data_IF_517822774695
#
_entry.id   IF_517822774695
#
_cell.length_a   1.000
_cell.length_b   1.000
_cell.length_c   1.000
_cell.angle_alpha   90.00
_cell.angle_beta   90.00
_cell.angle_gamma   90.00
#
_symmetry.space_group_name_H-M   'P 1'
#
loop_
_entity.id
_entity.type
_entity.pdbx_description
1 polymer ?
#
# COMPACT_ATOMS: atom_id res chain seq x y z
N UNK A 1 -7.38 15.05 -3.79
CA UNK A 1 -7.34 15.45 -4.92
C UNK A 1 -6.26 16.16 -5.17
N UNK A 2 -5.72 17.11 -4.74
CA UNK A 2 -4.52 18.58 -5.33
C UNK A 2 -3.45 17.49 -4.51
N UNK A 3 -3.60 17.22 -3.53
CA UNK A 3 -2.23 16.14 -3.01
C UNK A 3 -1.98 14.78 -4.07
N UNK A 4 -2.72 14.21 -4.41
CA UNK A 4 -2.57 13.48 -5.35
C UNK A 4 -1.95 14.32 -6.50
N UNK A 5 -2.27 15.14 -6.90
CA UNK A 5 -2.17 15.69 -8.76
C UNK A 5 -0.11 15.86 -8.09
N UNK A 6 -0.30 17.07 -7.03
CA UNK A 6 0.85 17.69 -6.59
C UNK A 6 2.32 16.31 -6.56
N UNK A 7 2.02 15.11 -5.62
CA UNK A 7 2.56 13.92 -5.84
C UNK A 7 3.01 13.62 -6.84
N UNK A 8 2.19 13.01 -7.99
CA UNK A 8 2.06 12.79 -9.33
C UNK A 8 3.01 13.88 -10.06
N UNK A 9 2.79 15.34 -10.12
CA UNK A 9 3.38 15.70 -10.82
C UNK A 9 5.19 15.51 -10.48
N UNK A 10 5.33 15.58 -9.09
CA UNK A 10 6.22 15.37 -8.62
C UNK A 10 7.19 14.32 -9.00
N UNK A 11 6.44 13.02 -9.14
CA UNK A 11 6.74 11.83 -9.34
C UNK A 11 7.13 11.36 -10.61
N UNK A 12 6.70 12.16 -11.86
CA UNK A 12 6.83 12.68 -13.05
C UNK A 12 7.92 13.01 -13.39
N UNK A 13 8.32 14.52 -13.00
CA UNK A 13 9.73 15.16 -12.90
C UNK A 13 10.82 14.27 -12.24
N UNK A 14 10.32 13.71 -11.22
CA UNK A 14 11.46 12.95 -10.57
C UNK A 14 12.35 11.82 -11.82
N UNK A 15 11.52 10.86 -12.43
CA UNK A 15 11.33 10.36 -13.26
C UNK A 15 12.02 10.73 -14.75
N UNK A 16 11.69 11.65 -15.12
CA UNK A 16 12.21 12.47 -16.50
C UNK A 16 13.40 12.96 -16.14
N UNK A 17 14.00 13.42 -14.84
CA UNK A 17 15.21 14.03 -14.69
C UNK A 17 15.79 12.74 -14.18
N UNK A 18 15.90 11.62 -13.52
CA UNK A 18 16.65 10.82 -13.40
C UNK A 18 16.32 9.84 -14.63
N UNK A 19 15.93 9.86 -15.90
CA UNK A 19 15.96 8.95 -17.18
C UNK A 19 15.86 8.04 -16.78
N UNK A 20 14.42 7.57 -16.07
CA UNK A 20 14.33 6.00 -15.70
C UNK A 20 13.23 5.64 -16.84
N UNK A 21 13.55 4.58 -17.38
CA UNK A 21 12.89 3.79 -18.36
C UNK A 21 12.48 2.47 -17.43
N UNK A 22 10.95 2.00 -17.46
CA UNK A 22 10.58 0.82 -16.76
C UNK A 22 9.87 1.47 -15.65
N UNK A 23 9.34 0.45 -14.99
CA UNK A 23 9.23 0.25 -13.61
C UNK A 23 9.81 1.01 -12.60
N UNK A 24 9.09 1.84 -11.98
CA UNK A 24 9.59 2.46 -10.63
C UNK A 24 8.55 3.06 -9.75
N UNK A 25 9.40 2.82 -8.43
CA UNK A 25 8.29 3.24 -6.91
C UNK A 25 8.54 4.22 -6.47
N UNK A 26 8.08 5.14 -6.29
CA UNK A 26 8.80 6.80 -5.58
C UNK A 26 7.58 6.50 -4.43
N UNK A 27 8.54 7.17 -3.04
CA UNK A 27 7.51 7.23 -2.23
C UNK A 27 7.92 8.20 -1.39
N UNK A 28 6.72 9.13 -1.23
CA UNK A 28 6.81 10.38 -0.23
C UNK A 28 6.44 10.29 1.57
N UNK A 29 6.36 11.39 1.92
CA UNK A 29 5.90 11.78 3.15
C UNK A 29 5.13 13.00 3.07
N UNK A 30 4.05 12.59 3.23
CA UNK A 30 2.79 14.29 3.29
C UNK A 30 2.47 14.35 4.54
N UNK A 31 3.06 15.66 4.87
CA UNK A 31 2.40 16.40 6.08
C UNK A 31 0.62 16.47 5.71
N UNK A 32 -0.17 16.01 6.57
CA UNK A 32 -1.20 16.34 6.00
C UNK A 32 -2.40 17.61 6.77
N UNK A 33 -1.38 18.41 7.38
CA UNK A 33 -1.66 20.38 7.75
C UNK A 33 -1.51 20.79 7.08
N UNK A 34 -0.46 20.54 6.31
CA UNK A 34 0.25 21.22 5.00
C UNK A 34 0.76 20.83 4.01
N UNK A 35 0.82 21.22 2.56
CA UNK A 35 0.96 20.37 1.07
C UNK A 35 2.11 20.52 1.54
N UNK A 36 3.36 20.23 2.73
CA UNK A 36 4.61 19.88 2.44
C UNK A 36 5.03 18.88 2.66
N UNK A 37 5.57 17.94 1.44
CA UNK A 37 5.92 16.92 1.20
C UNK A 37 7.58 16.46 1.32
N UNK A 38 7.87 15.54 1.37
CA UNK A 38 9.26 14.85 1.30
C UNK A 38 9.32 13.48 0.80
N UNK A 39 10.69 14.00 -0.34
CA UNK A 39 11.14 12.70 -1.62
C UNK A 39 11.41 11.59 -0.11
N UNK A 40 11.43 10.36 -0.34
CA UNK A 40 11.89 9.14 0.69
C UNK A 40 12.95 8.61 0.10
N UNK A 41 12.28 7.50 -1.12
CA UNK A 41 12.93 7.16 -1.85
C UNK A 41 12.62 7.08 -3.24
N UNK A 42 13.12 6.99 -4.03
CA UNK A 42 13.55 6.38 -5.52
C UNK A 42 13.93 4.61 -5.60
N UNK A 43 12.68 4.08 -6.36
CA UNK A 43 13.11 2.35 -6.56
C UNK A 43 12.83 2.33 -8.28
N UNK A 44 14.00 2.71 -8.99
CA UNK A 44 14.13 2.11 -10.31
C UNK A 44 14.05 0.93 -10.92
N UNK A 45 13.29 -0.01 -10.18
CA UNK A 45 13.03 -0.97 -10.24
C UNK A 45 11.42 -1.73 -10.17
N UNK A 46 11.12 -3.26 -10.89
CA UNK A 46 9.75 -4.23 -10.73
C UNK A 46 9.90 -4.53 -9.00
N UNK A 47 9.18 -4.40 -8.85
CA UNK A 47 9.06 -5.28 -6.99
C UNK A 47 7.66 -5.71 -6.46
N UNK A 48 7.99 -6.08 -5.15
CA UNK A 48 6.62 -6.74 -4.92
C UNK A 48 5.13 -5.60 -4.85
N UNK A 49 5.72 -4.51 -4.44
CA UNK A 49 4.79 -3.36 -4.09
C UNK A 49 4.36 -2.75 -5.87
N UNK A 50 5.25 -3.28 -6.86
CA UNK A 50 4.67 -3.41 -8.26
C UNK A 50 3.65 -4.57 -8.67
N UNK A 51 4.04 -5.64 -8.27
CA UNK A 51 2.68 -6.66 -8.11
C UNK A 51 1.63 -6.22 -7.66
N UNK A 52 1.22 -6.01 -6.41
CA UNK A 52 0.04 -5.70 -6.16
C UNK A 52 -0.42 -4.11 -6.70
N UNK A 53 0.35 -2.97 -6.93
CA UNK A 53 -0.01 -1.94 -8.03
C UNK A 53 -0.55 -2.74 -9.16
N UNK A 54 -0.19 -3.90 -9.71
CA UNK A 54 -0.63 -3.97 -10.83
C UNK A 54 -2.02 -4.82 -10.61
N UNK A 55 -2.12 -6.14 -9.50
CA UNK A 55 -2.98 -6.30 -8.73
C UNK A 55 -4.48 -5.22 -8.89
N UNK A 56 -3.88 -4.22 -8.07
CA UNK A 56 -5.28 -3.02 -7.75
C UNK A 56 -5.67 -2.18 -8.49
N UNK A 57 -4.62 -2.11 -9.67
CA UNK A 57 -4.92 -0.88 -10.73
C UNK A 57 -5.46 -2.13 -12.35
N UNK A 58 -4.96 -3.32 -12.15
CA UNK A 58 -5.57 -4.04 -13.45
C UNK A 58 -4.46 -3.74 -14.39
N UNK A 59 -2.97 -2.82 -14.36
CA UNK A 59 -2.56 -2.40 -14.99
C UNK A 59 -1.40 -2.74 -14.66
N UNK A 60 -0.49 -3.79 -16.03
CA UNK A 60 0.53 -5.11 -16.09
C UNK A 60 1.64 -4.44 -15.84
N UNK A 61 2.29 -3.74 -14.95
CA UNK A 61 3.02 -3.08 -14.66
C UNK A 61 5.01 -4.01 -15.00
N UNK A 62 4.68 -5.45 -14.66
CA UNK A 62 5.97 -5.99 -15.52
C UNK A 62 5.59 -6.06 -16.88
N UNK A 63 4.86 -6.49 -17.41
CA UNK A 63 4.49 -6.53 -18.50
C UNK A 63 5.31 -5.10 -19.68
N UNK A 64 4.01 -4.42 -18.96
CA UNK A 64 5.24 -2.75 -19.74
C UNK A 64 6.71 -2.35 -19.66
N UNK A 65 7.16 -2.92 -18.43
CA UNK A 65 8.19 -2.50 -18.05
C UNK A 65 9.09 -3.51 -19.37
N UNK A 66 8.75 -4.93 -19.45
CA UNK A 66 9.48 -5.31 -20.19
C UNK A 66 9.98 -5.47 -21.53
N UNK A 67 8.54 -4.80 -22.04
CA UNK A 67 8.19 -4.36 -23.24
C UNK A 67 9.05 -2.68 -23.77
N UNK A 68 8.96 -2.18 -22.59
CA UNK A 68 10.20 -0.64 -22.64
C UNK A 68 11.42 -1.34 -22.58
N UNK A 69 11.61 -2.33 -22.09
CA UNK A 69 13.73 -2.67 -22.37
C UNK A 69 13.64 -2.89 -23.40
N UNK A 70 12.95 -3.92 -24.47
CA UNK A 70 13.07 -4.18 -25.35
C UNK A 70 12.95 -2.67 -26.67
N UNK A 71 12.92 -1.25 -26.44
CA UNK A 71 12.33 -0.54 -26.90
C UNK A 71 11.24 -0.19 -27.29
N UNK A 72 10.21 -0.38 -26.85
CA UNK A 72 8.80 0.17 -27.30
C UNK A 72 8.33 1.26 -26.20
N UNK A 73 7.65 2.34 -26.98
CA UNK A 73 7.28 3.26 -26.64
C UNK A 73 5.61 2.92 -25.62
N UNK A 74 5.37 3.27 -24.75
CA UNK A 74 4.14 3.13 -23.99
C UNK A 74 2.82 3.81 -25.16
N UNK A 75 3.00 4.90 -26.24
CA UNK A 75 1.89 4.46 -27.03
C UNK A 75 1.55 3.31 -28.36
N UNK A 76 3.08 2.49 -28.26
CA UNK A 76 3.16 1.52 -28.56
C UNK A 76 2.73 0.39 -28.48
N UNK A 77 2.63 -0.04 -27.08
CA UNK A 77 2.24 -0.68 -25.99
C UNK A 77 0.91 -1.00 -26.35
N UNK A 78 0.53 -1.99 -26.43
CA UNK A 78 -1.26 -2.33 -26.15
C UNK A 78 -1.52 -3.04 -24.57
N UNK A 79 -2.45 -2.93 -23.80
CA UNK A 79 -3.05 -2.92 -22.45
C UNK A 79 -4.62 -3.19 -23.09
N UNK A 80 -4.70 -4.10 -23.21
CA UNK A 80 -6.23 -4.72 -23.95
C UNK A 80 -6.47 -3.57 -24.99
N UNK A 81 -7.44 -3.05 -24.99
CA UNK A 81 -7.85 -1.87 -25.95
C UNK A 81 -7.50 -0.63 -25.84
N UNK A 82 -6.35 -0.07 -25.18
CA UNK A 82 -6.27 0.94 -24.67
C UNK A 82 -4.50 0.59 -25.17
N UNK A 83 -3.84 1.91 -25.36
CA UNK A 83 -2.70 1.67 -25.20
C UNK A 83 -1.67 2.16 -24.00
N UNK A 84 -0.89 1.65 -23.06
CA UNK A 84 0.11 2.05 -21.93
C UNK A 84 -0.02 3.30 -21.39
N UNK A 85 -0.03 4.24 -21.90
CA UNK A 85 -0.16 5.41 -21.70
C UNK A 85 -1.43 6.06 -21.08
N UNK A 86 -2.16 5.51 -21.21
CA UNK A 86 -3.21 5.53 -20.51
C UNK A 86 -3.47 5.33 -18.88
N UNK A 87 -3.81 5.98 -18.27
CA UNK A 87 -3.82 5.98 -16.70
C UNK A 87 -4.97 4.91 -15.98
N UNK A 88 -4.81 4.13 -15.46
CA UNK A 88 -6.18 2.91 -15.17
C UNK A 88 -6.80 3.94 -13.91
N UNK A 89 -8.07 3.82 -14.52
CA UNK A 89 -9.43 5.00 -13.76
C UNK A 89 -10.36 3.27 -12.88
N UNK A 90 -10.31 4.04 -11.64
CA UNK A 90 -10.95 2.79 -10.25
C UNK A 90 -11.97 2.95 -10.03
N UNK A 91 -12.84 2.46 -9.99
CA UNK A 91 -14.59 2.55 -9.10
C UNK A 91 -14.34 1.24 -7.74
N UNK A 92 -13.44 1.15 -7.54
CA UNK A 92 -13.76 0.25 -6.38
C UNK A 92 -12.64 0.27 -5.46
N UNK A 93 -12.70 0.22 -4.03
CA UNK A 93 -11.45 0.25 -2.92
C UNK A 93 -10.86 -0.88 -2.74
N UNK A 94 -9.62 -0.48 -2.84
CA UNK A 94 -8.51 -1.39 -2.38
C UNK A 94 -7.85 -1.59 -1.16
N UNK A 95 -7.81 -2.13 -0.18
CA UNK A 95 -7.54 -2.30 1.17
C UNK A 95 -6.09 -3.23 1.27
N UNK A 96 -4.88 -2.65 1.82
CA UNK A 96 -3.79 -3.51 1.92
C UNK A 96 -3.96 -4.01 3.45
N UNK A 97 -3.41 -4.52 4.20
CA UNK A 97 -3.33 -4.73 5.28
C UNK A 97 -2.05 -5.62 5.66
N UNK A 98 -1.03 -5.15 6.88
CA UNK A 98 0.21 -5.40 6.85
C UNK A 98 0.47 -6.83 7.69
N UNK A 99 0.56 -7.65 7.37
CA UNK A 99 1.02 -9.05 8.50
C UNK A 99 2.21 -9.15 8.81
N UNK A 100 2.50 -8.93 10.68
CA UNK A 100 3.37 -9.08 11.37
C UNK A 100 3.85 -10.20 11.87
N UNK A 101 4.91 -10.77 11.37
CA UNK A 101 4.90 -12.43 12.30
C UNK A 101 5.43 -12.19 13.81
N UNK A 102 5.16 -11.52 14.46
CA UNK A 102 5.43 -11.37 16.02
C UNK A 102 5.20 -12.61 16.91
N UNK A 103 3.88 -13.51 16.37
CA UNK A 103 3.36 -14.52 17.26
C UNK A 103 4.12 -15.47 16.58
N UNK A 104 5.17 -15.47 15.92
CA UNK A 104 6.05 -16.69 15.39
C UNK A 104 7.28 -16.19 16.20
N UNK A 105 7.79 -15.47 16.91
CA UNK A 105 8.89 -14.54 17.55
C UNK A 105 8.62 -14.00 18.86
N UNK A 106 8.46 -15.01 19.90
CA UNK A 106 8.38 -14.56 21.42
C UNK A 106 9.44 -13.49 22.06
N UNK A 107 10.28 -13.17 21.25
CA UNK A 107 11.22 -12.13 21.86
C UNK A 107 10.64 -10.96 21.07
N UNK A 108 10.49 -11.16 20.02
CA UNK A 108 10.13 -9.40 19.14
C UNK A 108 9.22 -8.66 19.70
N UNK A 109 9.61 -7.60 19.77
CA UNK A 109 8.86 -6.39 19.85
C UNK A 109 7.57 -6.14 18.80
N UNK A 110 6.45 -6.15 19.67
CA UNK A 110 5.22 -5.87 18.54
C UNK A 110 4.93 -4.42 18.07
N UNK A 111 5.70 -3.53 18.88
CA UNK A 111 5.47 -2.27 19.40
C UNK A 111 6.31 -1.73 17.41
N UNK A 112 5.72 -0.72 16.63
CA UNK A 112 5.63 -0.39 15.30
C UNK A 112 6.30 1.30 15.30
N UNK A 113 7.55 1.41 14.91
CA UNK A 113 8.32 2.34 14.92
C UNK A 113 9.22 2.77 13.33
N UNK A 114 10.49 3.52 13.19
CA UNK A 114 11.10 3.99 12.60
C UNK A 114 11.69 2.92 12.08
N UNK A 115 11.95 1.62 13.23
CA UNK A 115 12.82 0.65 12.34
C UNK A 115 12.06 -0.31 11.23
N UNK A 116 12.76 -0.85 10.29
CA UNK A 116 12.06 -1.85 9.87
C UNK A 116 12.15 -3.37 10.31
N UNK A 117 10.69 -3.44 9.91
CA UNK A 117 10.43 -4.94 10.30
C UNK A 117 9.94 -5.71 9.23
N UNK A 118 10.19 -7.11 9.20
CA UNK A 118 9.61 -8.07 8.34
C UNK A 118 8.07 -8.50 8.54
N UNK A 119 7.92 -7.83 7.24
CA UNK A 119 5.77 -7.63 7.08
C UNK A 119 5.63 -8.89 6.06
N UNK A 120 4.44 -9.73 5.88
CA UNK A 120 3.23 -9.98 5.26
C UNK A 120 2.53 -9.18 4.63
N UNK A 121 1.74 -9.35 3.93
CA UNK A 121 0.99 -8.21 3.75
C UNK A 121 -0.28 -8.98 2.54
N UNK A 122 -1.47 -8.66 2.84
CA UNK A 122 -2.85 -9.44 2.16
C UNK A 122 -3.23 -7.96 1.30
N UNK A 123 -3.90 -8.13 0.55
CA UNK A 123 -4.43 -7.06 -0.39
C UNK A 123 -6.14 -7.53 -1.09
N UNK A 124 -7.44 -6.75 -0.16
CA UNK A 124 -8.48 -6.87 -1.08
C UNK A 124 -9.14 -6.21 -1.73
N UNK A 125 -10.44 -6.37 -2.61
CA UNK A 125 -10.40 -5.24 -3.52
C UNK A 125 -12.73 -5.51 -3.06
N UNK A 126 -13.41 -4.70 -2.64
CA UNK A 126 -14.51 -4.21 -2.44
C UNK A 126 -14.96 -3.06 -3.02
N UNK A 127 -16.63 -3.52 -3.11
CA UNK A 127 -17.36 -2.04 -3.43
C UNK A 127 -17.32 -0.86 -2.66
N UNK A 128 -17.31 -1.34 -1.19
CA UNK A 128 -17.16 -0.34 -0.45
C UNK A 128 -15.89 -0.63 0.68
N UNK A 129 -15.79 0.53 1.77
CA UNK A 129 -14.54 0.38 2.41
C UNK A 129 -15.10 -0.87 3.79
N UNK A 130 -16.29 -1.16 4.28
CA UNK A 130 -16.30 -2.20 4.94
C UNK A 130 -16.11 -3.59 4.63
N UNK A 131 -16.28 -3.80 2.95
CA UNK A 131 -16.13 -5.37 2.10
C UNK A 131 -15.01 -5.34 2.40
N UNK A 132 -14.36 -4.42 1.63
CA UNK A 132 -12.70 -4.12 1.50
C UNK A 132 -11.84 -4.70 2.62
N UNK A 133 -12.19 -3.88 3.62
CA UNK A 133 -11.42 -4.24 5.05
C UNK A 133 -11.40 -5.62 5.82
N UNK A 134 -13.25 -5.89 5.57
CA UNK A 134 -13.26 -7.43 6.36
C UNK A 134 -13.14 -8.64 5.81
N UNK A 135 -12.71 -7.92 4.13
CA UNK A 135 -12.33 -8.80 3.25
C UNK A 135 -10.54 -9.19 3.57
N UNK A 136 -9.80 -8.17 3.55
CA UNK A 136 -8.67 -8.13 4.17
C UNK A 136 -8.00 -8.76 5.02
N UNK A 137 -9.18 -8.21 6.37
CA UNK A 137 -8.58 -9.25 8.17
C UNK A 137 -8.86 -10.44 7.93
N UNK A 138 -9.92 -11.08 7.09
CA UNK A 138 -10.17 -12.52 6.98
C UNK A 138 -9.06 -13.05 6.15
N UNK A 139 -8.65 -12.39 5.14
CA UNK A 139 -7.30 -12.79 4.37
C UNK A 139 -5.89 -13.18 5.32
N UNK A 140 -5.98 -12.26 6.57
CA UNK A 140 -4.52 -12.39 7.09
C UNK A 140 -4.89 -14.01 7.97
N UNK A 141 -5.26 -14.76 8.01
CA UNK A 141 -5.50 -16.06 8.44
C UNK A 141 -5.30 -15.88 10.06
N UNK A 142 -5.69 -15.02 10.87
CA UNK A 142 -5.20 -14.41 12.35
C UNK A 142 -6.63 -15.38 13.29
N UNK A 143 -7.37 -16.05 12.25
CA UNK A 143 -8.70 -16.20 13.09
C UNK A 143 -9.49 -15.35 13.79
N UNK A 144 -9.11 -14.43 13.00
CA UNK A 144 -9.90 -13.37 13.64
C UNK A 144 -10.94 -12.64 12.19
N UNK A 145 -12.73 -12.87 11.81
CA UNK A 145 -13.21 -12.73 10.73
C UNK A 145 -13.72 -11.05 10.50
N UNK A 146 -13.30 -10.44 11.39
CA UNK A 146 -13.84 -8.67 11.88
C UNK A 146 -12.91 -8.30 12.31
N UNK A 147 -12.75 -6.60 12.46
CA UNK A 147 -12.05 -5.97 13.52
C UNK A 147 -12.83 -5.80 15.29
N UNK A 148 -13.06 -7.21 15.34
CA UNK A 148 -13.20 -7.39 16.71
C UNK A 148 -11.95 -7.99 17.30
N UNK A 149 -11.54 -8.64 18.44
CA UNK A 149 -11.01 -9.42 19.10
C UNK A 149 -11.49 -9.54 20.33
N UNK A 150 -11.65 -10.73 20.96
CA UNK A 150 -11.85 -10.64 22.49
C UNK A 150 -10.68 -10.59 23.45
N UNK A 151 -9.72 -10.09 22.93
CA UNK A 151 -8.50 -9.42 23.72
C UNK A 151 -8.53 -8.19 24.65
N UNK A 152 -10.18 -7.58 24.07
CA UNK A 152 -9.85 -6.21 24.37
C UNK A 152 -11.29 -5.68 25.04
N UNK A 153 -11.86 -6.88 25.32
CA UNK A 153 -13.47 -6.83 26.06
C UNK A 153 -13.45 -6.64 27.19
N UNK A 154 -12.56 -6.59 28.09
CA UNK A 154 -12.18 -6.09 29.45
C UNK A 154 -11.65 -4.90 30.10
N UNK A 155 -11.19 -4.45 28.91
CA UNK A 155 -10.65 -3.36 28.83
C UNK A 155 -11.08 -1.69 29.05
N UNK A 156 -10.82 -0.68 29.73
CA UNK A 156 -11.57 0.74 29.33
C UNK A 156 -11.04 1.42 28.52
N UNK A 157 -12.00 2.46 28.17
CA UNK A 157 -11.78 3.25 26.85
C UNK A 157 -10.37 3.72 26.82
N UNK A 158 -10.51 4.20 28.27
CA UNK A 158 -8.68 4.84 28.22
C UNK A 158 -7.47 3.91 27.99
N UNK A 159 -7.51 2.86 28.34
CA UNK A 159 -6.72 1.58 28.35
C UNK A 159 -6.75 1.49 26.64
N UNK A 160 -7.81 1.24 25.86
CA UNK A 160 -7.69 1.44 24.92
C UNK A 160 -7.43 2.34 23.79
N UNK A 161 -7.48 4.05 24.23
CA UNK A 161 -7.07 4.63 23.73
C UNK A 161 -5.36 4.87 23.91
N UNK A 162 -4.81 4.33 25.31
CA UNK A 162 -3.43 4.31 25.48
C UNK A 162 -2.82 3.31 24.65
N UNK A 163 -3.58 2.67 23.90
CA UNK A 163 -2.97 0.99 23.11
C UNK A 163 -3.20 1.69 21.56
N UNK A 164 -3.85 2.55 21.60
CA UNK A 164 -3.70 2.58 19.87
C UNK A 164 -2.73 4.16 19.39
N UNK A 165 -2.40 4.54 20.67
CA UNK A 165 -1.25 5.63 20.54
C UNK A 165 -0.26 5.20 20.69
N UNK A 166 0.00 3.57 21.13
CA UNK A 166 1.53 2.98 21.49
C UNK A 166 1.64 2.47 20.20
N UNK A 167 1.39 2.21 18.93
CA UNK A 167 1.54 1.98 18.14
C UNK A 167 2.08 0.60 17.81
N UNK A 168 0.67 -0.52 18.57
CA UNK A 168 1.29 -1.70 17.81
C UNK A 168 0.70 -2.12 16.73
N UNK A 169 1.15 -3.91 16.36
CA UNK A 169 1.03 -4.37 15.02
C UNK A 169 -0.82 -4.92 15.13
N UNK A 170 -1.38 -4.89 16.39
CA UNK A 170 -2.78 -5.28 16.43
C UNK A 170 -3.55 -4.07 16.63
N UNK A 171 -3.33 -2.91 16.73
CA UNK A 171 -4.45 -1.84 17.38
C UNK A 171 -5.35 -1.63 16.51
N UNK A 172 -5.23 -1.92 15.48
CA UNK A 172 -6.81 -2.39 14.26
C UNK A 172 -7.80 -2.86 15.19
N UNK A 173 -7.69 -3.98 16.01
CA UNK A 173 -8.52 -4.67 16.67
C UNK A 173 -8.89 -3.86 18.11
N UNK A 174 -8.18 -3.18 18.27
CA UNK A 174 -8.61 -1.89 19.96
C UNK A 174 -9.38 -0.77 19.19
N UNK A 175 -9.67 -0.94 17.80
CA UNK A 175 -10.76 0.55 17.21
C UNK A 175 -11.96 -0.01 17.66
N UNK A 176 -12.28 -1.84 16.71
CA UNK A 176 -13.74 -2.15 16.47
C UNK A 176 -14.39 -3.13 17.66
#
# INVERSE_FOLDING_TARGET
NKEFQMLRDSALKIIRELKIEGGCNVQFALDPLSFKYYLIEVNPRVSRSSALASKASGYPIARVSAKIAVGLTLDEIRIANTPASFEPTLDYIVTKVARFPFDKFSDASNKLGTQMKATGEVMSIGRTMEESLLKAVRSLETGVCHIYHKKFDKWSNDDLLAYIKGGTDDRLYAIG
#
